data_IF_659048746976
#
_entry.id   IF_659048746976
#
_cell.length_a   1.000
_cell.length_b   1.000
_cell.length_c   1.000
_cell.angle_alpha   90.00
_cell.angle_beta   90.00
_cell.angle_gamma   90.00
#
_symmetry.space_group_name_H-M   'P 1'
#
loop_
_entity.id
_entity.type
_entity.pdbx_description
1 polymer ?
#
# COMPACT_ATOMS: atom_id res chain seq x y z
N UNK A 1 -4.32 -22.81 0.64
CA UNK A 1 -5.62 -22.61 0.39
C UNK A 1 -6.23 -22.72 -1.42
N UNK A 2 -7.38 -23.45 -0.86
CA UNK A 2 -7.79 -23.49 -2.60
C UNK A 2 -9.15 -23.21 -2.28
N UNK A 3 -9.57 -22.08 -3.12
CA UNK A 3 -10.56 -20.91 -3.52
C UNK A 3 -10.81 -19.84 -2.39
N UNK A 4 -12.08 -19.21 -2.93
CA UNK A 4 -12.29 -17.73 -2.02
C UNK A 4 -12.12 -18.18 -0.71
N UNK A 5 -11.45 -16.85 0.23
CA UNK A 5 -11.51 -16.57 1.09
C UNK A 5 -11.93 -15.20 1.52
N UNK A 6 -13.09 -15.34 2.07
CA UNK A 6 -13.88 -13.90 2.65
C UNK A 6 -13.89 -13.48 3.88
N UNK A 7 -13.16 -12.26 4.26
CA UNK A 7 -13.07 -11.76 5.75
C UNK A 7 -14.20 -10.57 5.28
N UNK A 8 -15.14 -11.17 6.86
CA UNK A 8 -16.59 -10.38 6.85
C UNK A 8 -15.96 -9.74 8.36
N UNK A 9 -16.14 -8.42 8.12
CA UNK A 9 -15.75 -7.55 9.39
C UNK A 9 -17.16 -7.40 10.37
N UNK A 10 -18.25 -8.30 9.68
CA UNK A 10 -19.67 -7.69 10.26
C UNK A 10 -19.69 -6.85 10.87
N UNK A 11 -19.31 -5.60 10.28
CA UNK A 11 -20.03 -4.11 10.23
C UNK A 11 -18.65 -3.56 11.42
N UNK A 12 -17.73 -4.18 11.60
CA UNK A 12 -16.60 -3.34 12.51
C UNK A 12 -15.72 -2.79 11.21
N UNK A 13 -15.65 -1.39 10.89
CA UNK A 13 -14.54 -0.65 10.34
C UNK A 13 -13.72 -1.04 10.35
N UNK A 14 -12.72 -1.53 11.62
CA UNK A 14 -11.18 -1.31 11.82
C UNK A 14 -11.39 -2.89 12.24
N UNK A 15 -11.70 -4.00 11.89
CA UNK A 15 -11.45 -5.28 12.12
C UNK A 15 -10.19 -5.89 11.59
N UNK A 16 -9.51 -6.57 12.06
CA UNK A 16 -7.63 -6.89 12.45
C UNK A 16 -8.10 -8.66 12.11
N UNK A 17 -7.19 -9.28 11.26
CA UNK A 17 -6.89 -10.59 11.24
C UNK A 17 -5.59 -10.73 11.08
N UNK A 18 -4.99 -11.69 11.56
CA UNK A 18 -3.41 -12.05 11.82
C UNK A 18 -3.72 -13.57 11.88
N UNK A 19 -3.18 -13.98 10.33
CA UNK A 19 -3.31 -15.16 10.56
C UNK A 19 -1.94 -16.04 10.74
N UNK A 20 -1.72 -16.43 11.59
CA UNK A 20 -0.28 -17.78 12.48
C UNK A 20 -0.54 -19.05 11.28
N UNK A 21 0.62 -19.35 10.42
CA UNK A 21 1.16 -19.81 9.71
C UNK A 21 2.55 -20.55 10.03
N UNK A 22 2.51 -21.51 11.34
CA UNK A 22 3.82 -22.13 11.60
C UNK A 22 4.74 -22.52 10.50
N UNK A 23 4.85 -23.13 9.63
CA UNK A 23 5.48 -23.62 8.72
C UNK A 23 5.11 -22.72 7.41
N UNK A 24 4.27 -22.92 6.09
CA UNK A 24 4.22 -22.35 4.46
C UNK A 24 2.76 -22.07 4.29
N UNK A 25 3.10 -20.82 4.03
CA UNK A 25 1.62 -20.07 3.14
C UNK A 25 1.66 -20.87 1.64
N UNK A 26 0.69 -21.78 0.99
CA UNK A 26 0.94 -21.49 -0.30
C UNK A 26 -0.89 -21.49 -0.62
N UNK A 27 -1.18 -20.49 -1.79
CA UNK A 27 -2.59 -20.26 -1.96
C UNK A 27 -2.72 -21.35 -4.25
N UNK A 28 -3.94 -22.00 -3.86
CA UNK A 28 -4.06 -22.60 -4.79
C UNK A 28 -3.90 -22.01 -6.04
N UNK A 29 -3.70 -21.86 -7.59
CA UNK A 29 -3.93 -21.22 -8.61
C UNK A 29 -5.33 -20.61 -9.01
N UNK A 30 -6.01 -19.34 -9.14
CA UNK A 30 -6.89 -18.57 -9.07
C UNK A 30 -7.66 -18.62 -7.87
N UNK A 31 -6.69 -18.44 -6.82
CA UNK A 31 -7.28 -18.08 -5.64
C UNK A 31 -7.67 -16.87 -4.96
N UNK A 32 -8.80 -16.60 -4.17
CA UNK A 32 -8.89 -14.81 -4.41
C UNK A 32 -9.52 -14.78 -2.72
N UNK A 33 -8.71 -13.35 -2.19
CA UNK A 33 -8.82 -12.92 -0.72
C UNK A 33 -9.80 -11.86 -0.82
N UNK A 34 -10.69 -11.52 -0.56
CA UNK A 34 -11.34 -10.62 -0.26
C UNK A 34 -11.87 -10.41 1.01
N UNK A 35 -12.45 -8.85 0.83
CA UNK A 35 -12.69 -8.36 2.42
C UNK A 35 -13.84 -7.70 2.39
N UNK A 36 -15.13 -8.04 3.41
CA UNK A 36 -16.60 -7.20 2.95
C UNK A 36 -16.55 -6.70 4.17
N UNK A 37 -17.38 -5.68 4.51
CA UNK A 37 -17.82 -5.25 5.83
C UNK A 37 -16.88 -4.28 6.68
N UNK A 38 -16.37 -4.00 5.78
CA UNK A 38 -15.06 -3.39 6.57
C UNK A 38 -14.84 -1.61 6.26
N UNK A 39 -13.85 -0.48 6.68
CA UNK A 39 -13.73 0.48 5.93
C UNK A 39 -12.17 0.40 6.55
N UNK A 40 -11.32 1.94 6.50
CA UNK A 40 -10.15 1.98 6.19
C UNK A 40 -9.16 1.62 7.46
N UNK A 41 -9.61 1.58 8.10
CA UNK A 41 -9.14 0.89 9.27
C UNK A 41 -8.84 -0.67 9.30
N UNK A 42 -9.44 -0.95 8.74
CA UNK A 42 -8.89 -2.77 8.39
C UNK A 42 -7.53 -2.95 8.59
N UNK A 43 -7.20 -4.50 8.92
CA UNK A 43 -5.43 -4.81 9.29
C UNK A 43 -6.17 -6.34 8.96
N UNK A 44 -4.61 -6.78 7.72
CA UNK A 44 -4.91 -8.02 7.12
C UNK A 44 -3.03 -8.53 7.43
N UNK A 45 -2.70 -9.60 8.46
CA UNK A 45 -1.51 -9.81 8.35
C UNK A 45 -1.52 -11.40 8.26
N UNK A 46 -0.46 -11.90 7.44
CA UNK A 46 0.07 -13.17 7.30
C UNK A 46 1.88 -13.53 7.77
N UNK A 47 1.19 -14.10 8.94
CA UNK A 47 2.73 -14.53 9.73
C UNK A 47 2.82 -15.94 9.47
N UNK A 48 4.29 -15.88 8.49
CA UNK A 48 4.61 -16.84 7.79
C UNK A 48 6.02 -17.21 8.48
N UNK A 49 5.88 -18.60 9.30
CA UNK A 49 6.79 -19.21 9.99
C UNK A 49 8.43 -19.94 8.87
N UNK A 50 7.76 -19.90 7.79
CA UNK A 50 8.58 -20.05 7.04
C UNK A 50 8.98 -19.45 5.70
N UNK A 51 8.23 -19.75 4.35
CA UNK A 51 8.08 -19.24 3.02
C UNK A 51 6.63 -19.65 2.69
N UNK A 52 6.32 -18.17 1.84
CA UNK A 52 5.04 -18.49 1.19
C UNK A 52 5.19 -18.50 -0.47
N UNK A 53 4.18 -19.02 -1.03
CA UNK A 53 3.93 -19.27 -2.15
C UNK A 53 3.05 -18.83 -2.59
N UNK A 54 2.50 -17.81 -3.93
CA UNK A 54 1.26 -17.02 -4.34
C UNK A 54 1.26 -17.37 -5.63
N UNK A 55 0.43 -18.82 -5.75
CA UNK A 55 0.73 -19.36 -6.67
C UNK A 55 -0.56 -18.40 -8.11
N UNK A 56 0.03 -18.79 -9.17
CA UNK A 56 -0.97 -18.17 -10.45
C UNK A 56 -2.29 -17.74 -10.83
N UNK A 57 -2.27 -16.72 -10.87
CA UNK A 57 -3.43 -15.63 -11.02
C UNK A 57 -4.16 -15.14 -9.58
N UNK A 58 -3.50 -15.72 -8.46
CA UNK A 58 -4.36 -15.57 -7.38
C UNK A 58 -4.60 -13.84 -6.80
N UNK A 59 -5.56 -13.65 -6.54
CA UNK A 59 -5.80 -12.35 -6.19
C UNK A 59 -6.01 -12.04 -4.83
N UNK A 60 -4.71 -11.87 -4.47
CA UNK A 60 -4.28 -11.70 -2.54
C UNK A 60 -4.68 -10.35 -2.12
N UNK A 61 -4.36 -10.44 -0.85
CA UNK A 61 -4.58 -9.23 -0.07
C UNK A 61 -4.07 -9.36 0.71
N UNK A 62 -2.85 -8.29 1.63
CA UNK A 62 -2.48 -7.85 2.97
C UNK A 62 -0.90 -8.49 2.91
N UNK A 63 -0.48 -8.24 4.36
CA UNK A 63 0.88 -7.94 4.67
C UNK A 63 1.39 -9.20 4.90
N UNK A 64 2.38 -9.98 4.08
CA UNK A 64 2.73 -11.22 4.12
C UNK A 64 4.10 -11.36 4.73
N UNK A 65 4.52 -11.63 5.87
CA UNK A 65 5.76 -11.81 6.51
C UNK A 65 5.83 -12.73 6.84
N UNK A 66 7.13 -13.15 5.98
CA UNK A 66 7.50 -14.53 5.48
C UNK A 66 8.94 -14.22 6.81
N UNK A 67 9.16 -15.51 6.89
CA UNK A 67 10.93 -16.14 7.75
C UNK A 67 11.45 -16.21 6.80
N UNK A 68 11.72 -17.02 5.77
CA UNK A 68 12.16 -17.25 4.65
C UNK A 68 12.13 -16.51 3.52
N UNK A 69 11.50 -17.16 2.36
CA UNK A 69 11.23 -16.62 1.21
C UNK A 69 9.56 -16.30 0.68
N UNK A 70 9.48 -15.12 -0.39
CA UNK A 70 8.38 -15.29 -0.90
C UNK A 70 8.34 -15.54 -2.35
N UNK A 71 7.43 -16.64 -2.95
CA UNK A 71 7.34 -16.68 -4.26
C UNK A 71 6.21 -16.38 -4.69
N UNK A 72 5.89 -15.25 -5.82
CA UNK A 72 4.73 -14.72 -5.96
C UNK A 72 4.77 -15.37 -7.81
N UNK A 73 4.19 -16.09 -8.19
CA UNK A 73 4.08 -16.86 -9.14
C UNK A 73 3.17 -15.76 -10.32
N UNK A 74 2.97 -16.41 -11.54
CA UNK A 74 2.90 -15.37 -12.81
C UNK A 74 1.52 -15.12 -12.37
N UNK A 75 1.55 -13.40 -12.77
CA UNK A 75 0.41 -12.95 -12.92
C UNK A 75 -0.61 -12.58 -11.53
N UNK A 76 0.13 -13.27 -10.19
CA UNK A 76 -0.74 -13.46 -8.99
C UNK A 76 -0.46 -11.65 -8.73
N UNK A 77 -1.82 -11.05 -8.07
CA UNK A 77 -1.48 -9.78 -7.94
C UNK A 77 -1.82 -10.02 -6.25
N UNK A 78 -1.36 -8.24 -5.69
CA UNK A 78 -1.50 -7.84 -4.44
C UNK A 78 -1.87 -6.54 -4.25
N UNK A 79 -2.66 -5.99 -4.48
CA UNK A 79 -3.10 -4.47 -4.59
C UNK A 79 -3.54 -3.54 -3.37
N UNK A 80 -3.63 -4.04 -2.12
CA UNK A 80 -3.92 -3.73 -0.41
C UNK A 80 -3.19 -4.45 -0.14
N UNK A 81 -1.87 -4.37 -0.05
CA UNK A 81 -0.59 -5.86 1.22
C UNK A 81 0.56 -4.98 0.73
N UNK A 82 1.48 -5.89 1.04
CA UNK A 82 3.21 -5.70 0.89
C UNK A 82 3.48 -7.60 1.35
N UNK A 83 4.67 -7.42 0.59
CA UNK A 83 5.26 -8.97 0.60
C UNK A 83 7.18 -8.56 1.33
N UNK A 84 6.90 -9.04 2.60
CA UNK A 84 8.14 -9.00 3.54
C UNK A 84 8.90 -10.51 3.68
N UNK A 85 10.15 -10.57 3.27
CA UNK A 85 10.50 -12.37 3.46
C UNK A 85 12.23 -11.44 4.59
N UNK A 86 11.91 -12.41 5.33
CA UNK A 86 13.20 -11.66 6.74
C UNK A 86 14.66 -12.03 6.24
N UNK A 87 14.95 -13.47 5.87
CA UNK A 87 15.81 -14.21 5.61
C UNK A 87 16.56 -14.26 4.23
N UNK A 88 15.23 -14.53 3.27
CA UNK A 88 15.05 -14.95 2.05
C UNK A 88 14.84 -14.22 0.65
N UNK A 89 14.00 -14.12 -0.43
CA UNK A 89 14.57 -13.23 -1.61
C UNK A 89 12.73 -12.62 -1.44
N UNK A 90 12.15 -12.23 -2.51
CA UNK A 90 11.12 -11.74 -2.58
C UNK A 90 10.75 -11.99 -4.27
N UNK A 91 10.30 -13.17 -5.04
CA UNK A 91 10.92 -13.27 -6.46
C UNK A 91 9.30 -13.04 -7.24
N UNK A 92 8.88 -12.37 -8.32
CA UNK A 92 7.89 -11.69 -9.07
C UNK A 92 8.03 -12.55 -10.03
N UNK A 93 6.94 -12.68 -10.98
CA UNK A 93 6.85 -13.30 -12.16
C UNK A 93 5.52 -12.34 -12.95
N UNK A 94 6.21 -11.60 -13.22
CA UNK A 94 5.02 -10.41 -13.88
C UNK A 94 3.53 -10.17 -13.02
N UNK A 95 3.97 -9.80 -11.53
CA UNK A 95 2.76 -9.60 -10.82
C UNK A 95 2.65 -7.91 -10.78
N UNK A 96 1.83 -7.81 -10.30
CA UNK A 96 1.33 -6.28 -10.37
C UNK A 96 0.78 -6.02 -8.56
N UNK A 97 1.62 -5.02 -7.92
CA UNK A 97 1.32 -4.67 -6.64
C UNK A 97 1.13 -3.28 -6.05
N UNK A 98 0.66 -3.45 -4.84
CA UNK A 98 0.32 -1.72 -4.30
C UNK A 98 0.16 -1.90 -3.00
N UNK A 99 0.71 -1.00 -2.36
CA UNK A 99 0.07 -0.70 -0.86
C UNK A 99 -0.53 0.16 -1.05
N UNK A 100 -1.09 0.90 -2.09
CA UNK A 100 -2.18 1.91 -2.43
C UNK A 100 -3.58 1.09 -2.60
N UNK A 101 -4.63 1.25 -1.32
CA UNK A 101 -5.90 0.44 -1.85
C UNK A 101 -6.87 1.44 -2.49
N UNK A 102 -7.83 0.55 -2.87
CA UNK A 102 -8.86 1.03 -3.58
C UNK A 102 -10.08 0.87 -3.00
N UNK A 103 -11.40 1.40 -3.57
CA UNK A 103 -12.82 1.16 -3.24
C UNK A 103 -13.26 1.00 -1.81
N UNK A 104 -13.75 0.26 -0.84
CA UNK A 104 -13.67 0.19 0.19
C UNK A 104 -12.59 0.28 1.02
N UNK A 105 -11.76 -0.08 0.64
CA UNK A 105 -10.08 0.01 1.60
C UNK A 105 -9.14 0.96 1.57
N UNK A 106 -10.25 2.09 0.38
CA UNK A 106 -9.29 3.12 0.25
C UNK A 106 -8.74 3.46 1.89
N UNK A 107 -7.59 4.44 2.17
CA UNK A 107 -7.31 4.90 3.03
C UNK A 107 -6.60 4.05 4.55
N UNK A 108 -6.13 2.95 3.85
CA UNK A 108 -5.75 1.80 5.32
C UNK A 108 -4.43 1.46 5.42
N UNK A 109 -4.04 2.40 4.19
CA UNK A 109 -2.69 2.51 4.12
C UNK A 109 -2.09 0.93 4.09
N UNK A 110 -2.38 0.41 3.16
CA UNK A 110 -1.67 -1.11 2.57
C UNK A 110 -2.28 -1.91 3.79
N UNK A 111 -3.48 -2.22 4.27
CA UNK A 111 -4.53 -2.99 5.08
C UNK A 111 -3.25 -3.00 6.88
N UNK A 112 -3.18 -1.66 6.62
CA UNK A 112 -1.91 -0.73 8.40
C UNK A 112 -2.98 -1.79 9.95
N UNK A 113 -4.43 -1.80 9.55
CA UNK A 113 -4.67 -2.10 11.16
C UNK A 113 -5.29 -0.64 11.39
N UNK A 114 -5.35 0.58 10.80
CA UNK A 114 -5.44 2.10 11.52
C UNK A 114 -4.13 2.61 11.98
N UNK A 115 -2.87 1.87 11.69
CA UNK A 115 -1.71 2.16 12.47
C UNK A 115 -0.84 3.14 11.52
N UNK A 116 -1.28 4.73 11.28
CA UNK A 116 -0.70 5.44 10.77
C UNK A 116 0.68 5.83 11.21
N UNK A 117 1.74 5.51 10.93
CA UNK A 117 2.86 6.31 11.60
C UNK A 117 2.81 7.70 10.62
N UNK A 118 2.61 8.71 11.10
CA UNK A 118 2.72 9.90 10.84
C UNK A 118 4.13 10.31 11.15
N UNK A 119 4.95 10.46 10.89
CA UNK A 119 6.57 11.32 10.76
C UNK A 119 5.62 12.07 10.26
N UNK A 120 6.03 13.86 10.80
CA UNK A 120 5.73 14.84 10.29
C UNK A 120 6.93 15.38 9.35
N UNK A 121 6.49 15.13 7.90
CA UNK A 121 7.36 15.73 6.67
C UNK A 121 7.50 17.19 7.11
N UNK A 122 8.41 17.92 7.23
CA UNK A 122 8.66 19.06 6.87
C UNK A 122 8.40 19.71 5.68
N UNK A 123 7.34 20.43 6.16
CA UNK A 123 6.53 21.25 4.58
C UNK A 123 8.21 21.64 4.55
N UNK A 124 8.07 22.25 2.23
CA UNK A 124 9.23 22.36 2.03
C UNK A 124 8.44 23.67 2.58
N UNK A 125 10.28 24.92 1.71
CA UNK A 125 9.60 25.83 2.28
C UNK A 125 9.21 27.05 0.74
N UNK A 126 7.53 26.64 0.63
CA UNK A 126 6.95 26.62 -0.19
C UNK A 126 6.76 28.56 -0.12
N UNK A 127 6.50 29.19 1.58
CA UNK A 127 6.18 30.67 1.39
C UNK A 127 6.96 31.57 1.20
N UNK A 128 8.44 31.43 1.58
CA UNK A 128 9.53 32.10 1.12
C UNK A 128 10.04 31.48 -0.43
N UNK A 129 9.35 30.58 -1.22
CA UNK A 129 9.51 30.44 -2.87
C UNK A 129 8.31 31.75 -3.27
N UNK A 130 7.16 31.20 -3.16
CA UNK A 130 6.36 32.24 -2.63
C UNK A 130 6.44 34.19 -2.75
N UNK A 131 6.72 34.38 -1.86
CA UNK A 131 7.64 35.68 -1.56
C UNK A 131 8.42 36.20 -2.70
N UNK A 132 9.11 34.99 -3.22
CA UNK A 132 10.27 35.84 -4.38
C UNK A 132 10.11 35.29 -5.64
N UNK A 133 8.87 34.29 -5.75
CA UNK A 133 8.07 34.81 -6.93
C UNK A 133 7.19 35.98 -7.30
N UNK A 134 6.53 36.38 -6.07
CA UNK A 134 5.40 37.34 -6.30
C UNK A 134 6.51 38.95 -6.35
N UNK A 135 7.18 38.57 -5.52
CA UNK A 135 8.59 40.45 -5.61
C UNK A 135 9.23 40.08 -7.08
N UNK A 136 9.80 38.97 -7.59
CA UNK A 136 10.25 38.77 -9.18
C UNK A 136 9.36 39.53 -9.74
N UNK A 137 8.04 38.46 -9.91
CA UNK A 137 6.78 39.68 -10.56
C UNK A 137 6.51 41.19 -10.53
N UNK A 138 6.53 41.49 -9.31
CA UNK A 138 6.14 43.06 -9.03
C UNK A 138 7.46 43.67 -9.74
N UNK A 139 8.62 43.50 -9.87
CA UNK A 139 9.70 43.96 -10.19
C UNK A 139 9.52 43.91 -11.50
N UNK A 140 9.31 43.04 -11.90
CA UNK A 140 9.18 43.21 -13.65
C UNK A 140 8.12 43.48 -14.37
N UNK A 141 7.06 44.03 -13.31
CA UNK A 141 5.62 44.82 -13.46
C UNK A 141 6.26 45.99 -13.64
N UNK A 142 7.18 46.36 -12.70
CA UNK A 142 7.60 47.98 -12.52
C UNK A 142 8.52 48.20 -13.34
N UNK A 143 9.11 47.64 -14.13
CA UNK A 143 10.32 47.98 -14.92
C UNK A 143 9.80 48.42 -15.91
N UNK A 144 8.63 47.61 -16.74
CA UNK A 144 8.00 47.64 -18.05
C UNK A 144 7.50 48.63 -18.00
N UNK A 145 6.53 49.25 -16.78
CA UNK A 145 5.76 50.64 -16.43
C UNK A 145 6.79 52.20 -17.00
N UNK A 146 8.05 52.14 -16.24
CA UNK A 146 9.14 53.05 -16.53
C UNK A 146 9.92 53.17 -18.02
N UNK A 147 9.96 52.17 -18.80
CA UNK A 147 10.47 52.00 -20.09
C UNK A 147 9.21 52.43 -21.30
N UNK A 148 7.69 52.44 -20.65
CA UNK A 148 7.01 53.42 -21.57
C UNK A 148 6.32 54.92 -21.31
N UNK A 149 7.36 55.02 -20.51
CA UNK A 149 7.17 56.76 -19.86
C UNK A 149 8.44 57.62 -20.64
N UNK A 150 9.18 57.21 -21.65
CA UNK A 150 10.75 58.08 -21.98
C UNK A 150 9.54 57.82 -23.74
#
# INVERSE_FOLDING_TARGET
MSGPLTLNGEGNANAVWVFQMPSTLITSPNSVVNMINISSGAGLYWNVGNSATIDTNTTFLGNILASASITMDTTATDFCGRALASTGAVTLQQNSLSGNCSGILAGSGGLNGGLDVSIPVPAPPTLPLLVLGLAGVGLAYARRRKSTAD
#
